data_IF_610776536966
#
_entry.id   IF_610776536966
#
_cell.length_a   1.000
_cell.length_b   1.000
_cell.length_c   1.000
_cell.angle_alpha   90.00
_cell.angle_beta   90.00
_cell.angle_gamma   90.00
#
_symmetry.space_group_name_H-M   'P 1'
#
loop_
_entity.id
_entity.type
_entity.pdbx_description
1 polymer ?
#
# COMPACT_ATOMS: atom_id res chain seq x y z
N UNK A 1 -4.67 35.24 3.36
CA UNK A 1 -4.60 33.96 2.62
C UNK A 1 -3.26 33.27 2.74
N UNK A 2 -3.16 32.53 3.72
CA UNK A 2 -1.90 31.27 3.83
C UNK A 2 -2.55 30.28 4.28
N UNK A 3 -1.78 29.21 3.38
CA UNK A 3 -2.07 27.84 3.24
C UNK A 3 -1.51 27.37 4.53
N UNK A 4 -1.83 26.24 5.10
CA UNK A 4 -1.34 25.37 6.30
C UNK A 4 -1.66 24.12 6.14
N UNK A 5 0.18 23.70 5.66
CA UNK A 5 0.14 22.14 5.43
C UNK A 5 0.81 21.86 6.80
N UNK A 6 0.08 20.79 7.83
CA UNK A 6 0.88 20.32 9.15
C UNK A 6 2.36 19.37 8.57
N UNK A 7 3.58 19.75 8.76
CA UNK A 7 4.67 19.36 8.53
C UNK A 7 5.24 18.41 9.14
N UNK A 8 5.72 17.03 8.49
CA UNK A 8 6.87 15.93 9.05
C UNK A 8 6.90 16.02 10.68
N UNK A 9 7.14 17.35 11.17
CA UNK A 9 8.09 17.33 12.54
C UNK A 9 7.40 16.84 13.28
N UNK A 10 5.86 16.30 13.66
CA UNK A 10 4.86 16.20 14.56
C UNK A 10 4.86 15.13 14.69
N UNK A 11 5.27 14.37 13.95
CA UNK A 11 5.93 12.64 13.98
C UNK A 11 6.89 12.15 14.12
N UNK A 12 8.40 13.06 14.73
CA UNK A 12 9.31 12.47 14.80
C UNK A 12 10.11 13.22 16.27
N UNK A 13 9.50 13.78 16.98
CA UNK A 13 9.60 14.59 18.24
C UNK A 13 9.49 13.95 19.75
N UNK A 14 9.06 12.68 19.64
CA UNK A 14 8.96 11.90 21.14
C UNK A 14 9.73 11.07 21.10
N UNK A 15 10.72 11.03 21.29
CA UNK A 15 11.81 10.41 21.47
C UNK A 15 12.00 10.56 23.12
N UNK A 16 11.66 10.59 23.93
CA UNK A 16 12.33 10.94 25.08
C UNK A 16 12.08 9.69 26.49
N UNK A 17 12.42 8.63 26.79
CA UNK A 17 12.39 7.22 27.55
C UNK A 17 11.49 7.41 29.06
N UNK A 18 10.50 6.82 29.29
CA UNK A 18 10.54 5.78 29.99
C UNK A 18 9.36 4.88 30.09
N UNK A 19 9.97 3.85 29.35
CA UNK A 19 9.51 2.83 29.30
C UNK A 19 9.20 1.95 30.75
N UNK A 20 7.28 1.95 30.48
CA UNK A 20 6.56 1.15 31.13
C UNK A 20 6.87 -0.13 30.74
N UNK A 21 6.49 -1.27 31.75
CA UNK A 21 6.85 -2.69 31.46
C UNK A 21 5.32 -2.67 30.90
N UNK A 22 5.79 -3.78 29.82
CA UNK A 22 5.12 -4.36 28.57
C UNK A 22 4.07 -4.73 28.87
N UNK A 23 3.06 -4.15 28.60
CA UNK A 23 1.50 -4.05 28.48
C UNK A 23 0.84 -5.39 27.75
N UNK A 24 1.98 -6.38 27.39
CA UNK A 24 1.21 -7.59 26.29
C UNK A 24 1.55 -8.95 27.16
N UNK A 25 1.84 -9.10 28.65
CA UNK A 25 1.48 -9.91 29.64
C UNK A 25 -0.14 -9.91 29.96
N UNK A 26 -1.32 -9.50 29.35
CA UNK A 26 -2.45 -9.64 30.09
C UNK A 26 -3.37 -10.69 28.78
N UNK A 27 -3.71 -11.63 28.94
CA UNK A 27 -4.28 -12.47 28.70
C UNK A 27 -5.76 -12.87 28.05
N UNK A 28 -6.46 -11.14 28.00
CA UNK A 28 -7.73 -11.50 27.39
C UNK A 28 -7.63 -10.47 25.94
N UNK A 29 -7.73 -11.70 24.97
CA UNK A 29 -8.04 -11.15 23.75
C UNK A 29 -8.94 -10.72 23.21
N UNK A 30 -8.69 -9.36 23.07
CA UNK A 30 -10.49 -8.56 22.48
C UNK A 30 -10.55 -9.48 21.35
N UNK A 31 -11.70 -9.84 21.83
CA UNK A 31 -12.91 -10.46 20.30
C UNK A 31 -13.53 -9.66 19.53
N UNK A 32 -11.92 -9.18 18.72
CA UNK A 32 -13.12 -8.81 17.46
C UNK A 32 -14.01 -8.99 16.89
N UNK A 33 -14.78 -8.16 15.95
CA UNK A 33 -15.80 -8.75 15.83
C UNK A 33 -15.35 -9.60 14.23
N UNK A 34 -15.82 -10.92 14.60
CA UNK A 34 -15.09 -11.72 13.28
C UNK A 34 -15.77 -10.98 12.29
N UNK A 35 -14.75 -10.00 11.13
CA UNK A 35 -15.10 -9.82 9.92
C UNK A 35 -15.58 -11.27 9.32
N UNK A 36 -17.09 -11.53 8.67
CA UNK A 36 -17.09 -12.70 7.70
C UNK A 36 -16.20 -12.85 6.98
N UNK A 37 -15.63 -14.27 7.27
CA UNK A 37 -14.20 -14.27 6.47
C UNK A 37 -14.43 -13.87 4.99
N UNK A 38 -14.29 -13.14 4.52
CA UNK A 38 -14.63 -12.98 2.66
C UNK A 38 -13.15 -13.70 2.33
N UNK A 39 -13.12 -14.36 1.48
CA UNK A 39 -11.99 -15.35 1.39
C UNK A 39 -11.11 -14.34 0.64
N UNK A 40 -9.88 -14.02 1.10
CA UNK A 40 -8.71 -13.77 0.50
C UNK A 40 -8.79 -13.81 -1.06
N UNK A 41 -8.47 -12.99 -1.74
CA UNK A 41 -8.41 -12.79 -3.02
C UNK A 41 -7.01 -12.13 -3.85
N UNK A 42 -6.57 -12.94 -4.52
CA UNK A 42 -4.85 -12.04 -5.41
C UNK A 42 -5.68 -11.37 -6.25
N UNK A 43 -4.59 -10.35 -6.28
CA UNK A 43 -4.85 -9.48 -7.55
C UNK A 43 -3.07 -9.36 -8.09
N UNK A 44 -3.41 -8.64 -8.95
CA UNK A 44 -2.07 -7.78 -9.33
C UNK A 44 -2.12 -6.59 -9.45
N UNK A 45 -1.61 -5.20 -9.08
CA UNK A 45 -1.54 -4.15 -9.58
C UNK A 45 -0.14 -3.84 -10.36
N UNK A 46 -0.97 -3.11 -11.38
CA UNK A 46 -0.13 -3.01 -12.57
C UNK A 46 -0.55 -1.52 -12.52
N UNK A 47 0.79 -0.43 -12.59
CA UNK A 47 0.86 1.07 -12.71
C UNK A 47 2.00 1.29 -13.75
N UNK A 48 1.58 2.19 -14.74
CA UNK A 48 2.73 2.66 -15.77
C UNK A 48 2.48 3.75 -15.74
N UNK A 49 3.61 4.57 -16.11
CA UNK A 49 3.76 5.85 -16.36
C UNK A 49 4.03 6.96 -15.36
N UNK A 50 3.47 6.59 -13.82
CA UNK A 50 3.72 7.18 -12.76
C UNK A 50 4.84 8.67 -12.94
N UNK A 51 4.26 9.69 -12.20
CA UNK A 51 5.15 10.34 -11.74
C UNK A 51 5.73 10.11 -10.53
N UNK A 52 6.79 10.07 -10.83
CA UNK A 52 7.60 9.59 -9.36
C UNK A 52 7.13 10.38 -7.58
N UNK A 53 6.61 11.16 -7.94
CA UNK A 53 6.16 12.15 -6.60
C UNK A 53 4.85 11.38 -6.01
N UNK A 54 4.36 11.11 -6.75
CA UNK A 54 3.02 10.20 -6.50
C UNK A 54 3.27 8.78 -5.70
N UNK A 55 4.92 8.04 -5.78
CA UNK A 55 4.69 6.86 -5.23
C UNK A 55 4.07 7.25 -3.75
N UNK A 56 4.57 7.80 -2.94
CA UNK A 56 4.05 8.28 -1.20
C UNK A 56 2.65 7.91 -1.18
N UNK A 57 1.85 8.50 -2.10
CA UNK A 57 0.06 8.18 -2.19
C UNK A 57 -0.41 6.96 -2.70
N UNK A 58 0.33 6.60 -3.87
CA UNK A 58 0.27 4.81 -3.81
C UNK A 58 0.07 4.07 -2.51
N UNK A 59 1.46 3.86 -1.82
CA UNK A 59 2.09 3.31 -1.14
C UNK A 59 0.68 3.70 0.19
N UNK A 60 0.59 4.97 0.45
CA UNK A 60 -0.43 5.01 1.73
C UNK A 60 -1.57 4.47 0.88
N UNK A 61 -2.67 4.12 -0.26
CA UNK A 61 -3.74 3.72 -0.40
C UNK A 61 -3.67 2.46 -0.32
N UNK A 62 -2.30 1.50 0.01
CA UNK A 62 -2.18 0.26 -0.78
C UNK A 62 -2.65 -0.28 1.47
N UNK A 63 -2.04 0.52 2.33
CA UNK A 63 -1.89 0.72 3.47
C UNK A 63 -3.62 0.49 4.01
N UNK A 64 -4.27 1.69 3.50
CA UNK A 64 -5.16 2.22 3.92
C UNK A 64 -6.31 1.27 3.48
N UNK A 65 -6.07 0.79 2.63
CA UNK A 65 -7.31 -0.03 2.06
C UNK A 65 -7.07 -1.39 1.84
N UNK A 66 -5.92 -2.16 2.46
CA UNK A 66 -6.04 -3.38 2.15
C UNK A 66 -5.59 -3.42 4.07
N UNK A 67 -6.01 -3.14 5.21
CA UNK A 67 -6.03 -3.61 6.23
C UNK A 67 -6.03 -5.22 6.76
N UNK A 68 -6.33 -6.19 5.84
CA UNK A 68 -6.01 -7.68 5.88
C UNK A 68 -4.42 -7.78 5.75
N UNK A 69 -4.22 -8.74 6.62
CA UNK A 69 -3.11 -9.25 6.94
C UNK A 69 -2.72 -10.25 5.47
N UNK A 70 -1.51 -10.12 5.12
CA UNK A 70 -0.79 -10.31 3.23
C UNK A 70 -0.73 -12.09 3.74
N UNK A 71 -1.64 -13.02 2.91
CA UNK A 71 -1.39 -14.39 3.03
C UNK A 71 -0.21 -14.60 1.89
N UNK A 72 0.75 -13.81 1.02
CA UNK A 72 1.91 -13.76 0.87
C UNK A 72 2.90 -14.40 1.34
N UNK A 73 3.39 -15.51 1.67
CA UNK A 73 4.59 -16.19 2.61
C UNK A 73 5.47 -16.66 0.93
N UNK A 74 6.35 -17.19 0.99
CA UNK A 74 6.87 -17.85 0.45
C UNK A 74 8.79 -18.07 0.95
N UNK A 75 8.96 -19.02 1.81
CA UNK A 75 9.78 -19.31 2.64
C UNK A 75 11.56 -19.22 1.46
N UNK A 76 11.38 -19.51 0.29
CA UNK A 76 12.68 -19.79 -0.58
C UNK A 76 12.65 -18.43 -1.41
N UNK A 77 11.71 -17.41 -1.03
CA UNK A 77 11.98 -16.31 -2.26
C UNK A 77 12.38 -14.96 -1.99
N UNK A 78 13.36 -14.61 -2.98
CA UNK A 78 14.45 -13.85 -2.74
C UNK A 78 12.97 -12.59 -3.01
N UNK A 79 13.18 -11.46 -1.60
CA UNK A 79 12.33 -10.16 -1.38
C UNK A 79 12.94 -9.26 -2.94
N UNK A 80 13.55 -8.96 -3.34
CA UNK A 80 14.22 -8.02 -4.58
C UNK A 80 13.56 -8.45 -5.43
N UNK A 81 13.23 -10.02 -6.10
CA UNK A 81 12.13 -10.34 -7.14
C UNK A 81 11.06 -11.01 -6.93
N UNK A 82 10.89 -10.76 -5.59
CA UNK A 82 9.39 -11.70 -5.44
C UNK A 82 8.22 -10.73 -5.64
N UNK A 83 7.78 -10.98 -6.88
CA UNK A 83 6.20 -10.88 -7.14
C UNK A 83 5.19 -10.18 -5.89
N UNK A 84 5.35 -10.30 -4.79
CA UNK A 84 4.82 -9.61 -3.58
C UNK A 84 5.08 -8.31 -3.22
N UNK A 85 6.40 -7.84 -3.31
CA UNK A 85 7.22 -6.85 -2.99
C UNK A 85 6.89 -5.59 -4.59
N UNK A 86 6.66 -4.19 -3.69
CA UNK A 86 6.39 -3.58 -4.68
C UNK A 86 7.79 -2.52 -5.58
N UNK A 87 8.08 -3.85 -6.38
CA UNK A 87 9.23 -3.05 -7.50
C UNK A 87 9.23 -2.35 -7.82
N UNK A 88 9.53 -0.82 -7.87
CA UNK A 88 9.32 0.41 -8.46
C UNK A 88 10.09 0.77 -9.41
N UNK A 89 10.02 0.65 -10.79
CA UNK A 89 11.05 0.62 -11.61
C UNK A 89 10.81 2.14 -12.39
N UNK A 90 11.60 2.62 -13.47
CA UNK A 90 12.38 3.95 -13.94
C UNK A 90 11.31 3.17 -14.95
N UNK A 91 10.71 4.55 -15.72
CA UNK A 91 10.06 4.51 -17.64
C UNK A 91 11.24 5.09 -18.36
N UNK A 92 11.57 4.75 -18.97
CA UNK A 92 12.33 4.96 -19.97
C UNK A 92 11.74 6.48 -21.37
N UNK A 93 10.55 6.61 -21.31
CA UNK A 93 10.07 7.14 -22.32
C UNK A 93 9.54 8.46 -21.53
N UNK A 94 10.31 8.66 -20.78
CA UNK A 94 10.08 9.92 -19.87
C UNK A 94 10.17 11.14 -20.05
N UNK A 95 9.58 11.89 -21.19
CA UNK A 95 10.07 12.87 -21.74
C UNK A 95 9.49 14.27 -21.39
N UNK A 96 8.69 13.78 -19.57
CA UNK A 96 7.74 15.31 -18.77
C UNK A 96 7.87 14.35 -17.28
N UNK A 97 9.63 14.85 -16.95
CA UNK A 97 10.19 14.07 -15.92
C UNK A 97 10.15 12.86 -15.16
N UNK A 98 10.69 12.58 -13.97
CA UNK A 98 11.38 10.76 -13.79
C UNK A 98 9.70 10.38 -13.24
N UNK A 99 9.59 9.44 -14.06
CA UNK A 99 8.12 8.22 -14.13
C UNK A 99 8.68 7.25 -13.94
N UNK A 100 7.66 6.10 -13.15
CA UNK A 100 7.88 4.90 -12.59
C UNK A 100 6.48 4.36 -12.93
N UNK A 101 6.84 2.95 -12.83
CA UNK A 101 5.89 1.55 -13.10
C UNK A 101 6.36 0.49 -11.89
N UNK A 102 5.27 0.27 -12.08
CA UNK A 102 5.75 -1.34 -10.74
C UNK A 102 4.62 -2.20 -11.63
N UNK A 103 4.24 -3.53 -11.22
CA UNK A 103 3.98 -4.98 -11.04
C UNK A 103 3.80 -5.65 -9.78
N UNK A 104 2.72 -5.80 -9.37
CA UNK A 104 2.87 -5.90 -8.05
C UNK A 104 1.72 -6.69 -7.46
N UNK A 105 2.04 -8.19 -6.92
CA UNK A 105 0.65 -8.73 -6.14
C UNK A 105 -0.02 -8.62 -5.10
N UNK A 106 -0.33 -8.48 -4.65
CA UNK A 106 -1.53 -8.04 -3.65
C UNK A 106 -2.19 -8.95 -3.00
N UNK A 107 -2.69 -9.03 -1.83
CA UNK A 107 -4.15 -10.23 -1.42
C UNK A 107 -4.44 -9.51 -0.67
N UNK A 108 -5.99 -9.45 -0.36
CA UNK A 108 -7.20 -8.83 0.31
C UNK A 108 -8.59 -9.47 -0.21
N UNK A 109 -9.30 -8.81 0.88
CA UNK A 109 -10.56 -9.21 0.49
C UNK A 109 -11.38 -8.60 -0.69
N UNK A 110 -12.85 -8.78 -1.41
CA UNK A 110 -13.27 -8.41 -2.41
C UNK A 110 -13.27 -7.18 -2.24
N UNK A 111 -14.03 -6.46 -1.19
CA UNK A 111 -14.08 -4.79 -0.68
C UNK A 111 -12.92 -3.95 -0.95
N UNK A 112 -11.98 -4.48 0.01
CA UNK A 112 -10.41 -4.20 -0.49
C UNK A 112 -9.88 -3.65 -1.59
N UNK A 113 -9.76 -4.78 -2.34
CA UNK A 113 -9.44 -4.65 -3.58
C UNK A 113 -10.33 -3.54 -4.49
N UNK A 114 -11.42 -4.10 -4.36
CA UNK A 114 -12.67 -3.12 -4.89
C UNK A 114 -12.07 -1.11 -4.76
N UNK A 115 -11.74 -1.06 -3.37
CA UNK A 115 -11.86 0.32 -2.92
C UNK A 115 -10.39 0.97 -3.34
N UNK A 116 -9.39 -0.18 -3.48
CA UNK A 116 -7.89 -0.09 -3.74
C UNK A 116 -7.85 0.41 -5.04
N UNK A 117 -8.86 -0.28 -5.91
CA UNK A 117 -9.05 -0.04 -7.73
C UNK A 117 -9.74 1.11 -7.75
N UNK A 118 -10.59 1.64 -7.20
CA UNK A 118 -11.23 2.86 -7.34
C UNK A 118 -10.60 3.96 -7.33
N UNK A 119 -9.46 3.91 -5.95
CA UNK A 119 -8.76 5.25 -5.47
C UNK A 119 -7.46 5.49 -6.39
N UNK A 120 -6.82 4.34 -6.83
CA UNK A 120 -5.37 4.08 -7.70
C UNK A 120 -6.44 4.36 -9.29
N UNK A 121 -7.43 3.85 -9.88
CA UNK A 121 -7.97 4.33 -10.90
C UNK A 121 -7.92 5.94 -11.17
N UNK A 122 -8.74 6.69 -9.66
CA UNK A 122 -9.11 7.97 -9.84
C UNK A 122 -7.76 8.62 -9.54
N UNK A 123 -6.58 8.28 -9.30
CA UNK A 123 -5.15 8.63 -9.11
C UNK A 123 -4.86 8.73 -10.57
N UNK A 124 -4.98 7.60 -11.30
CA UNK A 124 -4.70 7.85 -12.78
C UNK A 124 -5.21 8.59 -13.65
N UNK A 125 -6.59 8.56 -13.42
CA UNK A 125 -6.92 9.57 -13.85
C UNK A 125 -7.08 11.22 -13.70
N UNK A 126 -6.67 11.62 -12.56
CA UNK A 126 -6.47 13.17 -12.40
C UNK A 126 -5.02 13.34 -12.88
N UNK A 127 -4.15 12.33 -12.84
CA UNK A 127 -2.39 12.35 -13.13
C UNK A 127 -2.01 12.24 -14.16
N UNK A 128 -3.29 11.75 -15.02
CA UNK A 128 -2.45 11.30 -16.59
C UNK A 128 -1.52 9.75 -16.53
N UNK A 129 -1.79 9.08 -15.94
CA UNK A 129 -0.77 7.58 -16.10
C UNK A 129 -1.86 6.22 -15.71
N UNK A 130 -1.13 5.26 -16.49
CA UNK A 130 -2.24 4.05 -15.92
C UNK A 130 -2.48 3.31 -14.74
N UNK A 131 -3.56 2.91 -14.21
CA UNK A 131 -2.82 1.76 -13.17
C UNK A 131 -4.65 1.18 -13.52
N UNK A 132 -4.03 -0.27 -13.32
CA UNK A 132 -5.20 -1.24 -13.66
C UNK A 132 -4.62 -2.32 -12.49
N UNK A 133 -5.81 -3.17 -11.68
CA UNK A 133 -5.93 -3.38 -10.34
C UNK A 133 -6.70 -5.04 -11.41
N UNK A 134 -5.90 -6.07 -11.01
CA UNK A 134 -6.89 -7.41 -12.02
C UNK A 134 -6.61 -8.15 -10.85
N UNK A 135 -7.73 -9.07 -10.76
CA UNK A 135 -8.12 -10.24 -9.96
C UNK A 135 -7.33 -11.40 -10.47
N UNK A 136 -6.45 -11.87 -9.80
CA UNK A 136 -5.39 -13.63 -10.19
C UNK A 136 -6.54 -14.54 -10.06
N UNK A 137 -6.53 -15.62 -10.97
CA UNK A 137 -7.32 -17.01 -10.52
C UNK A 137 -6.71 -17.78 -9.78
#
# INVERSE_FOLDING_TARGET
MTTLAPTLARWLGAADSSAPIHPWESPAVPTYPSFTSDVARTAVLCITGMPCALRPRIETAMVVCIPSDSELSYADADPLTAEWFTAWRRCEDAGNGPRIACRQMITGTNEELCRLRTIVENMARNHGFTAELTLGD
#
